data_IF_508497047215
#
_entry.id   IF_508497047215
#
_cell.length_a   1.000
_cell.length_b   1.000
_cell.length_c   1.000
_cell.angle_alpha   90.00
_cell.angle_beta   90.00
_cell.angle_gamma   90.00
#
_symmetry.space_group_name_H-M   'P 1'
#
loop_
_entity.id
_entity.type
_entity.pdbx_description
1 polymer ?
#
# COMPACT_ATOMS: atom_id res chain seq x y z
N UNK A 1 13.14 12.40 -5.46
CA UNK A 1 14.23 13.46 -4.72
C UNK A 1 15.79 12.33 -4.94
N UNK A 2 16.90 13.27 -4.98
CA UNK A 2 18.05 12.96 -5.46
C UNK A 2 18.76 12.59 -3.82
N UNK A 3 19.14 11.80 -2.61
CA UNK A 3 19.65 11.55 -1.86
C UNK A 3 19.71 12.66 -0.77
N UNK A 4 18.61 12.60 0.89
CA UNK A 4 18.80 13.30 1.58
C UNK A 4 19.93 12.70 2.70
N UNK A 5 20.69 13.23 3.76
CA UNK A 5 20.71 13.15 4.73
C UNK A 5 20.24 13.62 6.05
N UNK A 6 19.93 12.51 6.69
CA UNK A 6 19.28 12.72 8.48
C UNK A 6 20.43 12.79 9.50
N UNK A 7 20.54 14.04 10.28
CA UNK A 7 21.55 14.33 11.15
C UNK A 7 20.87 14.44 12.19
N UNK A 8 21.20 13.49 13.21
CA UNK A 8 20.98 13.50 14.41
C UNK A 8 22.17 14.24 15.40
N UNK A 9 21.85 15.31 15.72
CA UNK A 9 22.51 16.41 16.62
C UNK A 9 22.28 15.66 18.55
N UNK A 10 23.36 15.93 19.00
CA UNK A 10 23.28 15.36 20.04
C UNK A 10 23.15 16.64 21.08
N UNK A 11 22.61 17.43 21.80
CA UNK A 11 22.48 18.27 22.70
C UNK A 11 23.68 18.21 23.52
N UNK A 12 24.46 19.64 23.70
CA UNK A 12 25.78 20.04 24.51
C UNK A 12 25.59 19.42 25.55
N UNK A 13 26.44 18.28 25.97
CA UNK A 13 26.60 17.85 27.42
C UNK A 13 25.83 16.30 27.83
N UNK A 14 24.96 16.10 26.45
CA UNK A 14 24.34 14.74 26.11
C UNK A 14 25.71 13.63 25.47
N UNK A 15 25.34 12.42 26.06
CA UNK A 15 26.07 11.37 25.11
C UNK A 15 25.03 10.12 25.05
N UNK A 16 25.21 9.72 23.91
CA UNK A 16 24.28 7.91 22.99
C UNK A 16 25.25 7.26 24.18
N UNK A 17 24.46 6.74 25.72
CA UNK A 17 24.60 5.65 25.81
C UNK A 17 25.04 4.34 25.36
N UNK A 18 25.92 3.57 25.24
CA UNK A 18 26.74 2.30 25.01
C UNK A 18 25.13 1.88 24.88
N UNK A 19 25.51 0.43 23.91
CA UNK A 19 24.35 -0.28 23.99
C UNK A 19 22.50 -0.02 24.51
N UNK A 20 22.40 1.32 24.26
CA UNK A 20 21.39 1.35 24.40
C UNK A 20 20.31 2.09 23.15
N UNK A 21 19.48 1.31 22.46
CA UNK A 21 18.56 1.24 21.35
C UNK A 21 17.77 2.60 21.33
N UNK A 22 18.46 3.29 20.39
CA UNK A 22 17.81 4.23 20.18
C UNK A 22 16.58 4.43 19.01
N UNK A 23 15.08 4.64 19.03
CA UNK A 23 14.43 4.35 17.87
C UNK A 23 14.07 6.00 17.50
N UNK A 24 14.01 5.87 16.40
CA UNK A 24 14.01 7.13 15.63
C UNK A 24 12.69 6.48 14.44
N UNK A 25 11.81 7.54 13.71
CA UNK A 25 10.69 7.28 13.11
C UNK A 25 11.08 8.66 11.92
N UNK A 26 10.83 8.15 10.78
CA UNK A 26 10.70 9.53 9.65
C UNK A 26 9.99 8.75 8.29
N UNK A 27 9.08 9.82 7.57
CA UNK A 27 8.16 9.78 6.92
C UNK A 27 8.86 9.86 5.44
N UNK A 28 8.81 9.28 4.43
CA UNK A 28 8.97 9.25 3.25
C UNK A 28 7.73 9.88 2.64
N UNK A 29 7.51 10.84 1.72
CA UNK A 29 6.31 11.16 1.54
C UNK A 29 7.12 11.54 -0.59
N UNK A 30 6.44 10.56 -1.44
CA UNK A 30 6.33 10.71 -2.66
C UNK A 30 5.67 12.33 -2.70
N UNK A 31 6.48 12.99 -3.81
CA UNK A 31 6.03 14.21 -3.81
C UNK A 31 4.75 14.31 -4.86
N UNK A 32 3.26 15.01 -4.56
CA UNK A 32 2.27 14.93 -5.23
C UNK A 32 3.05 14.98 -7.05
N UNK A 33 2.03 13.39 -7.40
CA UNK A 33 2.22 14.11 -9.19
C UNK A 33 2.14 15.33 -10.01
N UNK A 34 3.07 15.80 -10.41
CA UNK A 34 2.77 17.39 -11.20
C UNK A 34 1.81 16.90 -12.36
N UNK A 35 0.64 16.94 -12.32
CA UNK A 35 -0.92 16.74 -13.30
C UNK A 35 0.08 16.12 -14.81
N UNK A 36 0.08 14.67 -14.47
CA UNK A 36 0.29 13.90 -15.20
C UNK A 36 0.92 12.55 -15.13
N UNK A 37 1.00 11.48 -16.17
CA UNK A 37 1.05 10.12 -16.06
C UNK A 37 2.02 10.12 -15.58
N UNK A 38 2.49 9.66 -13.89
CA UNK A 38 4.17 10.08 -13.26
C UNK A 38 4.73 8.27 -13.35
N UNK A 39 5.74 8.14 -14.38
CA UNK A 39 6.45 6.73 -14.40
C UNK A 39 7.23 6.98 -13.09
N UNK A 40 7.24 6.76 -11.51
CA UNK A 40 8.72 6.95 -10.69
C UNK A 40 8.97 5.77 -11.07
N UNK A 41 10.55 5.79 -11.60
CA UNK A 41 11.15 5.12 -11.75
C UNK A 41 11.34 3.92 -10.38
N UNK A 42 11.37 3.14 -10.35
CA UNK A 42 11.07 2.63 -8.87
C UNK A 42 13.03 2.45 -8.00
N UNK A 43 12.49 3.66 -7.21
CA UNK A 43 13.68 3.65 -6.47
C UNK A 43 13.98 3.09 -5.09
N UNK A 44 14.99 2.45 -4.81
CA UNK A 44 15.45 1.86 -4.25
C UNK A 44 15.87 2.99 -3.21
N UNK A 45 15.16 2.72 -1.79
CA UNK A 45 14.94 3.49 -0.66
C UNK A 45 16.11 2.32 0.04
N UNK A 46 17.64 3.06 0.20
CA UNK A 46 18.68 2.24 1.31
C UNK A 46 19.28 2.86 2.86
N UNK A 47 19.25 2.19 3.47
CA UNK A 47 19.47 2.92 4.83
C UNK A 47 20.98 2.22 4.78
N UNK A 48 21.97 3.45 5.20
CA UNK A 48 23.53 2.61 5.66
C UNK A 48 23.75 3.83 6.88
N UNK A 49 24.92 2.92 7.17
CA UNK A 49 25.74 3.51 8.70
C UNK A 49 27.26 3.49 8.16
N UNK A 50 27.93 4.75 8.69
CA UNK A 50 29.25 4.51 8.58
C UNK A 50 29.72 4.54 10.16
N UNK A 51 30.89 3.82 10.33
CA UNK A 51 31.46 4.29 11.54
C UNK A 51 31.31 3.53 12.88
N UNK A 52 30.61 2.57 13.13
CA UNK A 52 30.35 2.38 14.33
C UNK A 52 29.10 0.54 14.60
N UNK A 53 28.48 0.72 13.35
CA UNK A 53 27.72 -0.55 13.16
C UNK A 53 26.95 -0.95 11.73
N UNK A 54 27.07 -1.91 11.58
CA UNK A 54 26.72 -2.38 9.95
C UNK A 54 25.28 -2.60 10.12
N UNK A 55 24.53 -1.88 9.52
CA UNK A 55 22.77 -1.76 9.01
C UNK A 55 22.95 -2.89 7.99
N UNK A 56 22.82 -3.82 8.35
CA UNK A 56 22.70 -4.77 7.16
C UNK A 56 21.65 -4.37 6.61
N UNK A 57 22.04 -4.07 5.59
CA UNK A 57 21.29 -3.06 4.34
C UNK A 57 19.92 -4.31 3.95
N UNK A 58 18.84 -3.70 4.45
CA UNK A 58 17.64 -4.39 4.48
C UNK A 58 17.10 -3.95 3.13
N UNK A 59 17.01 -4.72 1.81
CA UNK A 59 16.35 -4.45 0.61
C UNK A 59 14.48 -4.18 1.12
N UNK A 60 14.36 -2.87 0.86
CA UNK A 60 13.10 -2.27 0.45
C UNK A 60 12.69 -2.57 -0.57
N UNK A 61 11.60 -3.74 -0.60
CA UNK A 61 10.71 -3.91 -1.95
C UNK A 61 9.70 -3.07 -2.18
N UNK A 62 9.31 -2.58 -3.38
CA UNK A 62 7.89 -1.71 -3.45
C UNK A 62 6.82 -3.34 -3.13
N UNK A 63 5.70 -2.73 -2.51
CA UNK A 63 4.76 -3.44 -1.94
C UNK A 63 3.79 -3.82 -3.66
N UNK A 64 3.78 -4.65 -4.06
CA UNK A 64 3.09 -4.85 -5.43
C UNK A 64 1.53 -5.10 -5.10
N UNK A 65 1.56 -5.20 -4.09
CA UNK A 65 -0.08 -5.21 -3.61
C UNK A 65 -1.00 -3.39 -3.22
N UNK A 66 -1.74 -3.18 -3.48
CA UNK A 66 -1.92 -2.01 -3.92
C UNK A 66 -2.68 -1.83 -1.99
N UNK A 67 -2.79 -0.79 -1.53
CA UNK A 67 -2.76 -0.69 -0.42
C UNK A 67 -4.85 -0.92 -0.11
N UNK A 68 -5.10 -1.65 0.68
CA UNK A 68 -6.40 -2.39 0.69
C UNK A 68 -6.97 -1.35 1.89
N UNK A 69 -7.61 -0.47 1.86
CA UNK A 69 -8.57 0.70 3.03
C UNK A 69 -9.29 -0.28 3.89
N UNK A 70 -10.55 0.32 4.19
CA UNK A 70 -11.33 0.22 5.11
C UNK A 70 -11.92 -1.39 4.24
N UNK A 71 -12.26 -2.29 4.73
CA UNK A 71 -13.37 -3.36 4.15
C UNK A 71 -14.77 -3.44 4.78
N UNK A 72 -15.26 -4.38 3.66
CA UNK A 72 -16.97 -4.99 3.95
C UNK A 72 -16.27 -6.63 3.34
N UNK A 73 -17.83 -6.92 3.27
CA UNK A 73 -17.98 -8.29 2.61
C UNK A 73 -19.08 -8.56 1.48
N UNK A 74 -18.62 -9.10 0.65
CA UNK A 74 -19.63 -9.36 -0.67
C UNK A 74 -20.77 -10.28 0.03
N UNK A 75 -21.85 -9.16 -0.69
CA UNK A 75 -23.55 -9.69 -0.19
C UNK A 75 -23.98 -10.24 -1.25
N UNK A 76 -23.84 -11.19 -2.12
CA UNK A 76 -24.79 -11.50 -3.70
C UNK A 76 -25.49 -12.27 -3.26
N UNK A 77 -25.70 -13.21 -2.27
CA UNK A 77 -26.91 -14.13 -1.89
C UNK A 77 -26.27 -15.01 -2.69
N UNK A 78 -24.80 -15.52 -2.97
CA UNK A 78 -24.63 -16.56 -3.84
C UNK A 78 -22.98 -16.38 -4.46
N UNK A 79 -22.06 -17.14 -5.55
CA UNK A 79 -21.40 -16.68 -5.96
C UNK A 79 -21.23 -15.25 -7.01
N UNK A 80 -20.26 -14.80 -6.29
CA UNK A 80 -20.17 -14.01 -7.73
C UNK A 80 -19.19 -14.29 -8.62
N UNK A 81 -20.20 -14.23 -10.34
CA UNK A 81 -19.49 -15.18 -11.35
C UNK A 81 -18.63 -14.16 -11.55
N UNK A 82 -17.42 -14.55 -12.92
CA UNK A 82 -16.47 -13.60 -13.12
C UNK A 82 -17.16 -13.01 -14.40
N UNK A 83 -18.00 -13.39 -15.09
CA UNK A 83 -19.04 -12.13 -15.88
C UNK A 83 -19.83 -11.34 -15.30
N UNK A 84 -20.22 -11.25 -13.64
CA UNK A 84 -21.36 -9.88 -13.26
C UNK A 84 -20.49 -9.11 -12.76
N UNK A 85 -20.81 -8.03 -13.29
CA UNK A 85 -20.61 -6.52 -13.44
C UNK A 85 -21.44 -5.88 -12.17
N UNK A 86 -22.53 -6.27 -11.59
CA UNK A 86 -23.10 -5.89 -10.37
C UNK A 86 -22.54 -6.56 -9.14
N UNK A 87 -21.98 -5.96 -8.24
CA UNK A 87 -21.28 -6.49 -7.53
C UNK A 87 -21.92 -6.08 -5.69
N UNK A 88 -22.81 -6.40 -5.21
CA UNK A 88 -23.14 -6.05 -3.83
C UNK A 88 -22.75 -6.35 -2.76
N UNK A 89 -22.27 -5.39 -1.94
CA UNK A 89 -21.64 -5.70 -0.60
C UNK A 89 -22.49 -4.96 0.73
N UNK A 90 -21.92 -5.79 2.05
CA UNK A 90 -22.40 -5.42 2.88
C UNK A 90 -22.58 -3.55 3.07
N UNK A 91 -21.42 -3.32 2.84
CA UNK A 91 -21.76 -1.80 3.29
C UNK A 91 -20.39 -0.79 2.26
N UNK A 92 -21.24 -0.02 0.79
CA UNK A 92 -19.96 0.29 -0.14
C UNK A 92 -19.70 1.75 0.72
N UNK A 93 -19.84 2.27 1.33
CA UNK A 93 -19.60 3.95 2.49
C UNK A 93 -18.53 2.74 3.74
N UNK A 94 -18.61 1.81 4.25
CA UNK A 94 -17.56 1.53 5.46
C UNK A 94 -16.01 1.04 4.42
N UNK A 95 -16.42 0.18 3.02
CA UNK A 95 -15.14 0.42 2.58
C UNK A 95 -14.61 1.64 2.07
N UNK A 96 -15.45 2.54 2.05
CA UNK A 96 -15.15 3.84 1.39
C UNK A 96 -15.36 3.93 -0.20
N UNK A 97 -16.24 2.85 -0.97
CA UNK A 97 -16.24 2.71 -2.27
C UNK A 97 -16.79 4.21 -3.22
N UNK A 98 -16.53 4.51 -3.76
CA UNK A 98 -16.85 6.05 -4.69
C UNK A 98 -16.45 5.20 -6.45
N UNK A 99 -17.39 6.01 -7.01
CA UNK A 99 -17.23 5.83 -8.41
C UNK A 99 -15.69 6.27 -9.01
N UNK A 100 -15.42 5.72 -9.77
CA UNK A 100 -13.63 6.02 -10.41
C UNK A 100 -12.72 5.30 -9.93
N UNK A 101 -13.07 4.79 -8.54
CA UNK A 101 -11.99 4.14 -7.71
C UNK A 101 -11.92 2.78 -7.71
N UNK A 102 -10.94 1.84 -7.10
CA UNK A 102 -10.96 0.25 -7.43
C UNK A 102 -11.50 -0.45 -5.99
N UNK A 103 -11.87 -1.58 -6.37
CA UNK A 103 -12.36 -2.95 -5.11
C UNK A 103 -11.36 -3.29 -5.37
N UNK A 104 -10.73 -4.56 -4.47
CA UNK A 104 -10.30 -5.62 -4.72
C UNK A 104 -11.08 -6.98 -3.69
N UNK A 105 -11.27 -7.92 -4.46
CA UNK A 105 -11.97 -9.03 -3.77
C UNK A 105 -10.74 -10.27 -4.36
N UNK A 106 -10.17 -11.30 -3.30
CA UNK A 106 -8.97 -12.04 -2.86
C UNK A 106 -7.94 -11.35 -4.29
N UNK A 107 -7.59 -12.23 -5.33
CA UNK A 107 -6.40 -11.36 -6.22
C UNK A 107 -7.02 -10.17 -7.11
N UNK A 108 -8.30 -10.29 -7.44
CA UNK A 108 -9.09 -9.08 -8.35
C UNK A 108 -9.00 -8.01 -8.02
N UNK A 109 -8.34 -6.94 -8.84
CA UNK A 109 -9.11 -5.19 -8.99
C UNK A 109 -10.28 -5.19 -9.62
N UNK A 110 -11.20 -4.67 -9.69
CA UNK A 110 -12.02 -3.91 -10.29
C UNK A 110 -12.25 -2.39 -10.27
N UNK A 111 -12.73 -1.81 -11.46
CA UNK A 111 -12.93 -0.68 -11.35
C UNK A 111 -14.35 -0.25 -11.11
N UNK A 112 -14.61 0.25 -10.00
CA UNK A 112 -16.15 1.18 -9.89
C UNK A 112 -16.59 2.22 -10.68
N UNK A 113 -17.32 1.94 -11.72
CA UNK A 113 -18.29 2.59 -12.66
C UNK A 113 -19.42 3.26 -12.11
N UNK A 114 -19.84 3.11 -10.88
CA UNK A 114 -21.25 3.30 -10.35
C UNK A 114 -21.39 2.78 -9.18
N UNK A 115 -21.89 3.27 -8.03
CA UNK A 115 -22.45 3.04 -6.54
C UNK A 115 -23.78 3.39 -6.63
N UNK A 116 -24.70 2.30 -6.61
CA UNK A 116 -26.10 2.33 -5.89
C UNK A 116 -26.43 1.87 -4.39
N UNK A 117 -26.47 3.04 -3.45
CA UNK A 117 -26.27 2.10 -2.12
C UNK A 117 -25.34 1.21 -1.90
N UNK A 118 -25.70 0.07 -2.24
CA UNK A 118 -24.43 -1.48 -1.61
C UNK A 118 -24.25 -1.81 -3.00
N UNK A 119 -24.49 -1.09 -3.91
CA UNK A 119 -24.86 -1.77 -5.54
C UNK A 119 -23.57 -1.50 -6.47
N UNK A 120 -22.36 -2.19 -6.43
CA UNK A 120 -21.28 -1.53 -7.48
C UNK A 120 -21.41 -2.07 -8.58
N UNK A 121 -22.03 -1.38 -9.76
CA UNK A 121 -21.53 -1.50 -11.21
C UNK A 121 -19.85 -1.10 -11.37
N UNK A 122 -19.29 -2.35 -11.48
CA UNK A 122 -17.74 -2.51 -11.79
C UNK A 122 -17.52 -2.99 -13.46
N UNK A 123 -16.23 -2.35 -13.72
CA UNK A 123 -15.59 -3.14 -14.50
C UNK A 123 -14.57 -4.39 -13.87
N UNK A 124 -14.78 -5.70 -14.43
CA UNK A 124 -14.16 -6.49 -13.47
C UNK A 124 -12.20 -6.64 -14.19
N UNK A 125 -11.50 -7.01 -13.50
CA UNK A 125 -9.93 -7.61 -14.25
C UNK A 125 -9.26 -6.36 -14.35
N UNK A 126 -9.42 -5.18 -13.65
CA UNK A 126 -8.91 -3.82 -13.94
C UNK A 126 -7.36 -4.30 -13.35
N UNK A 127 -6.55 -3.52 -13.85
CA UNK A 127 -5.15 -2.93 -13.52
C UNK A 127 -4.17 -4.25 -13.26
N UNK A 128 -4.50 -5.17 -15.02
CA UNK A 128 -3.89 -6.16 -15.16
C UNK A 128 -4.26 -7.68 -14.27
N UNK A 129 -5.29 -7.58 -13.65
CA UNK A 129 -5.48 -9.03 -12.81
C UNK A 129 -6.71 -9.51 -13.84
N UNK A 130 -7.12 -10.78 -13.34
CA UNK A 130 -8.44 -11.59 -14.01
C UNK A 130 -9.36 -11.64 -13.47
N UNK A 131 -10.53 -11.16 -14.33
CA UNK A 131 -11.78 -11.83 -13.78
C UNK A 131 -12.28 -13.03 -13.14
N UNK A 132 -12.64 -13.45 -12.21
CA UNK A 132 -12.73 -14.52 -11.43
C UNK A 132 -14.01 -14.59 -10.40
N UNK A 133 -14.54 -15.76 -10.51
CA UNK A 133 -15.51 -16.37 -9.38
C UNK A 133 -15.19 -16.02 -7.54
N UNK A 134 -16.35 -15.70 -7.13
CA UNK A 134 -15.76 -15.33 -5.54
C UNK A 134 -16.86 -15.37 -4.90
N UNK A 135 -16.86 -15.92 -3.69
CA UNK A 135 -17.53 -17.09 -2.51
C UNK A 135 -18.24 -15.38 -1.96
N UNK A 136 -19.56 -16.20 -2.01
CA UNK A 136 -20.02 -14.77 -1.04
C UNK A 136 -19.59 -14.68 0.47
N UNK A 137 -19.32 -13.50 1.13
CA UNK A 137 -18.91 -13.05 2.21
C UNK A 137 -17.36 -12.75 2.44
N UNK A 138 -16.67 -13.24 0.88
CA UNK A 138 -15.67 -12.61 0.63
C UNK A 138 -15.30 -11.04 0.97
N UNK A 139 -13.82 -11.38 1.28
CA UNK A 139 -13.56 -9.90 2.18
C UNK A 139 -12.91 -8.73 0.56
N UNK A 140 -14.04 -7.46 0.68
CA UNK A 140 -13.98 -6.42 0.02
C UNK A 140 -13.70 -5.04 0.45
N UNK A 141 -12.52 -4.91 -0.13
CA UNK A 141 -11.73 -3.26 0.16
C UNK A 141 -11.74 -2.43 -0.85
N UNK A 142 -12.02 -1.22 -0.31
CA UNK A 142 -11.60 -0.17 -1.44
C UNK A 142 -10.37 0.57 -1.59
N UNK A 143 -9.71 0.58 -2.64
CA UNK A 143 -8.35 0.94 -2.75
C UNK A 143 -8.08 2.26 -3.43
N UNK A 144 -8.05 2.77 -2.72
CA UNK A 144 -7.75 4.49 -2.91
C UNK A 144 -6.26 4.54 -3.45
N UNK A 145 -6.25 4.57 -4.91
CA UNK A 145 -5.07 5.48 -5.40
C UNK A 145 -5.28 7.22 -5.94
N UNK A 146 -4.40 7.53 -5.16
CA UNK A 146 -4.19 8.92 -5.71
C UNK A 146 -4.06 9.36 -6.96
N UNK A 147 -4.89 9.78 -7.32
CA UNK A 147 -5.95 10.08 -8.94
C UNK A 147 -4.45 9.55 -9.98
N UNK A 148 -4.05 8.25 -10.52
CA UNK A 148 -3.46 8.38 -11.57
C UNK A 148 -2.20 7.20 -10.66
N UNK A 149 -2.56 6.30 -9.75
CA UNK A 149 -1.60 5.49 -9.34
C UNK A 149 -1.86 3.86 -9.97
N UNK A 150 -1.53 3.81 -11.28
CA UNK A 150 -1.40 2.04 -11.52
C UNK A 150 -0.57 1.41 -10.58
N UNK A 151 -1.23 0.10 -10.46
CA UNK A 151 -0.37 -1.03 -9.76
C UNK A 151 0.87 -0.75 -9.60
N UNK A 152 1.43 -0.32 -8.20
CA UNK A 152 2.87 0.19 -7.98
C UNK A 152 3.26 1.20 -8.00
N UNK A 153 2.29 2.46 -8.04
CA UNK A 153 2.96 3.70 -8.48
C UNK A 153 2.83 4.63 -7.03
N UNK A 154 1.84 4.18 -6.01
CA UNK A 154 1.63 4.77 -4.82
C UNK A 154 1.48 3.33 -3.36
N UNK A 155 2.78 2.27 -3.99
CA UNK A 155 2.44 1.48 -2.78
C UNK A 155 3.18 1.31 -1.33
N UNK A 156 2.78 1.49 -0.19
CA UNK A 156 3.18 1.12 1.04
C UNK A 156 4.66 0.36 0.37
N UNK A 157 5.79 1.82 1.19
CA UNK A 157 6.75 0.73 1.14
C UNK A 157 7.29 0.03 2.14
N UNK A 158 7.24 -1.75 2.20
CA UNK A 158 7.41 -2.98 3.19
C UNK A 158 8.72 -3.27 3.46
N UNK A 159 9.26 -3.05 4.79
CA UNK A 159 10.52 -3.80 4.48
C UNK A 159 10.24 -5.29 5.61
N UNK A 160 11.13 -5.86 4.42
CA UNK A 160 11.44 -7.35 4.62
C UNK A 160 12.50 -7.31 5.38
N UNK A 161 12.52 -7.26 6.57
CA UNK A 161 13.51 -7.47 7.47
C UNK A 161 13.22 -7.56 9.57
N UNK A 162 13.35 -8.48 9.98
CA UNK A 162 13.10 -9.02 11.21
C UNK A 162 13.58 -8.15 12.48
N UNK A 163 14.70 -7.42 12.18
CA UNK A 163 15.28 -6.69 13.29
C UNK A 163 16.58 -5.74 12.28
N UNK A 164 15.74 -4.47 13.07
CA UNK A 164 17.18 -3.28 11.94
C UNK A 164 18.17 -2.74 13.01
N UNK A 165 18.71 -3.71 14.46
CA UNK A 165 19.87 -3.73 15.22
C UNK A 165 19.78 -5.63 15.51
N UNK A 166 21.08 -6.02 14.89
CA UNK A 166 21.15 -7.21 15.44
C UNK A 166 22.81 -6.92 15.85
N UNK A 167 22.79 -7.05 17.37
CA UNK A 167 24.14 -7.04 18.01
C UNK A 167 25.22 -8.53 17.61
N UNK A 168 26.17 -8.04 16.90
CA UNK A 168 26.99 -10.03 16.86
C UNK A 168 27.86 -8.92 18.18
N UNK A 169 27.61 -10.32 18.82
CA UNK A 169 28.49 -10.96 19.94
C UNK A 169 30.16 -10.18 19.97
#
# INVERSE_FOLDING_TARGET
QATGSLVLTVASGQTFAADTAYVMSFSLTNPPASSGPITQPGRIVAISAAGSASVTGSTVTNDSQLPCGAATSLNQGGTLDATTTSVTVTSASTAGVLPGLHVRIDDELMTVAAVATNVLTVVRGALSTTAASHMDGATVCGVHHGTGAATGLAAPLHVLGTSFISTSI
#
